data_IF_425343803552
#
_entry.id   IF_425343803552
#
_cell.length_a   1.000
_cell.length_b   1.000
_cell.length_c   1.000
_cell.angle_alpha   90.00
_cell.angle_beta   90.00
_cell.angle_gamma   90.00
#
_symmetry.space_group_name_H-M   'P 1'
#
loop_
_entity.id
_entity.type
_entity.pdbx_description
1 polymer ?
#
# COMPACT_ATOMS: atom_id res chain seq x y z
N UNK A 1 1.11 -14.54 -1.24
CA UNK A 1 1.73 -15.66 -1.53
C UNK A 1 1.26 -16.76 -1.23
N UNK A 2 1.81 -17.94 -2.75
CA UNK A 2 0.84 -19.12 -2.24
C UNK A 2 1.54 -19.86 -1.12
N UNK A 3 0.54 -20.40 -0.49
CA UNK A 3 1.18 -21.14 0.79
C UNK A 3 2.42 -22.37 -0.25
N UNK A 4 3.56 -22.06 0.65
CA UNK A 4 4.34 -22.97 -0.04
C UNK A 4 4.33 -24.55 -0.31
N UNK A 5 4.09 -24.80 -1.08
CA UNK A 5 3.54 -26.19 -1.99
C UNK A 5 3.58 -27.63 -0.84
N UNK A 6 4.65 -27.14 -0.35
CA UNK A 6 5.05 -28.65 1.08
C UNK A 6 4.19 -28.70 1.84
N UNK A 7 3.47 -27.31 2.31
CA UNK A 7 2.47 -27.17 3.41
C UNK A 7 1.34 -27.68 3.01
N UNK A 8 0.81 -27.48 1.41
CA UNK A 8 -0.60 -27.89 1.06
C UNK A 8 -0.40 -29.25 0.74
N UNK A 9 0.83 -29.97 0.36
CA UNK A 9 0.70 -31.58 0.64
C UNK A 9 0.66 -31.80 1.81
N UNK A 10 1.33 -31.42 2.66
CA UNK A 10 1.55 -32.09 4.17
C UNK A 10 0.03 -32.08 4.52
N UNK A 11 -0.78 -30.83 4.52
CA UNK A 11 -2.35 -31.10 4.78
C UNK A 11 -3.30 -32.32 4.13
N UNK A 12 -2.70 -32.40 2.47
CA UNK A 12 -3.32 -32.95 1.66
C UNK A 12 -2.98 -34.88 2.64
N UNK A 13 -2.22 -35.04 2.59
CA UNK A 13 -1.40 -36.01 3.26
C UNK A 13 -2.19 -36.75 4.46
N UNK A 14 -1.87 -35.37 5.67
CA UNK A 14 -2.46 -36.15 6.81
C UNK A 14 -4.04 -36.16 6.87
N UNK A 15 -4.92 -35.98 5.97
CA UNK A 15 -6.21 -35.95 5.58
C UNK A 15 -6.26 -37.09 5.13
N UNK A 16 -5.15 -37.94 4.46
CA UNK A 16 -6.21 -38.91 3.48
C UNK A 16 -5.30 -39.78 4.35
N UNK A 17 -4.33 -39.93 5.31
CA UNK A 17 -3.75 -40.77 6.02
C UNK A 17 -4.90 -41.41 6.94
N UNK A 18 -5.71 -39.69 8.02
CA UNK A 18 -6.55 -39.81 8.62
C UNK A 18 -8.00 -40.53 7.86
N UNK A 19 -8.45 -39.96 6.66
CA UNK A 19 -9.34 -41.03 5.85
C UNK A 19 -9.23 -42.54 5.73
N UNK A 20 -7.91 -42.61 5.14
CA UNK A 20 -7.38 -44.28 5.13
C UNK A 20 -7.14 -45.00 7.03
N UNK A 21 -7.09 -44.42 7.53
CA UNK A 21 -7.37 -45.36 9.21
C UNK A 21 -8.94 -45.12 9.92
N UNK A 22 -9.58 -44.34 9.29
CA UNK A 22 -11.19 -44.85 9.17
C UNK A 22 -11.70 -45.94 8.89
N UNK A 23 -11.34 -46.23 7.97
CA UNK A 23 -11.91 -47.27 6.47
C UNK A 23 -11.17 -48.65 6.88
N UNK A 24 -10.18 -48.83 7.29
CA UNK A 24 -9.99 -50.15 8.09
C UNK A 24 -9.51 -50.31 9.36
N UNK A 25 -9.74 -51.60 10.15
CA UNK A 25 -9.14 -51.78 11.42
C UNK A 25 -7.44 -52.30 11.06
N UNK A 26 -7.17 -51.30 11.94
CA UNK A 26 -5.46 -51.37 11.97
C UNK A 26 -4.91 -52.05 13.29
N UNK A 27 -4.05 -52.70 13.00
CA UNK A 27 -3.06 -53.60 14.10
C UNK A 27 -2.83 -52.44 15.18
N UNK A 28 -1.94 -53.53 15.97
CA UNK A 28 -1.36 -52.51 17.05
C UNK A 28 -0.20 -51.66 16.56
N UNK A 29 0.80 -52.45 15.43
CA UNK A 29 1.90 -52.31 15.50
C UNK A 29 2.00 -51.26 14.06
N UNK A 30 1.33 -51.18 13.47
CA UNK A 30 0.73 -50.38 11.91
C UNK A 30 -0.21 -48.73 13.03
N UNK A 31 -0.69 -49.40 14.29
CA UNK A 31 -1.03 -47.75 14.75
C UNK A 31 0.60 -47.07 15.59
N UNK A 32 1.05 -47.83 16.31
CA UNK A 32 2.55 -47.23 16.74
C UNK A 32 3.51 -46.84 15.53
N UNK A 33 3.32 -47.14 14.51
CA UNK A 33 4.03 -46.65 13.66
C UNK A 33 3.37 -45.45 12.80
N UNK A 34 1.96 -45.30 13.07
CA UNK A 34 1.10 -44.00 12.59
C UNK A 34 1.41 -42.90 13.82
N UNK A 35 1.55 -43.42 14.74
CA UNK A 35 1.60 -42.00 15.93
C UNK A 35 3.30 -41.69 15.98
N UNK A 36 4.02 -42.50 15.74
CA UNK A 36 5.55 -41.95 15.42
C UNK A 36 5.66 -40.92 14.38
N UNK A 37 4.87 -41.23 12.88
CA UNK A 37 4.92 -40.18 12.09
C UNK A 37 4.17 -39.10 12.62
N UNK A 38 2.83 -39.38 13.11
CA UNK A 38 2.37 -38.20 13.89
C UNK A 38 3.52 -37.15 14.66
N UNK A 39 3.93 -37.80 15.70
CA UNK A 39 4.92 -37.17 16.34
C UNK A 39 5.83 -36.25 15.29
N UNK A 40 6.47 -37.25 14.74
CA UNK A 40 7.62 -36.30 13.57
C UNK A 40 6.62 -35.21 13.29
N UNK A 41 5.42 -35.44 12.73
CA UNK A 41 4.91 -34.08 11.69
C UNK A 41 4.71 -32.89 12.78
N UNK A 42 4.74 -33.30 14.30
CA UNK A 42 3.99 -32.08 15.25
C UNK A 42 5.25 -31.52 14.94
N UNK A 43 6.59 -32.59 15.25
CA UNK A 43 7.70 -31.52 15.68
C UNK A 43 7.77 -30.97 14.42
N UNK A 44 8.26 -31.05 12.92
CA UNK A 44 8.21 -30.25 11.83
C UNK A 44 7.30 -29.18 12.23
N UNK A 45 5.89 -29.25 12.52
CA UNK A 45 5.36 -27.73 12.34
C UNK A 45 5.47 -27.43 13.59
N UNK A 46 5.83 -27.55 14.59
CA UNK A 46 6.26 -26.96 15.82
C UNK A 46 7.68 -25.73 15.44
N UNK A 47 8.67 -26.66 14.64
CA UNK A 47 9.66 -25.81 13.96
C UNK A 47 9.39 -25.09 13.25
N UNK A 48 8.42 -24.73 12.38
CA UNK A 48 7.89 -24.30 11.08
C UNK A 48 7.06 -22.84 12.18
N UNK A 49 6.44 -23.31 12.67
CA UNK A 49 5.52 -22.06 13.58
C UNK A 49 6.55 -21.48 14.30
N UNK A 50 7.86 -22.04 15.09
CA UNK A 50 8.61 -21.24 15.84
C UNK A 50 9.04 -20.59 14.64
N UNK A 51 10.41 -21.12 13.85
CA UNK A 51 10.14 -20.28 12.58
C UNK A 51 10.02 -19.07 11.87
N UNK A 52 8.77 -19.10 11.53
CA UNK A 52 7.25 -18.11 11.60
C UNK A 52 7.11 -17.02 12.64
N UNK A 53 7.31 -17.38 13.82
CA UNK A 53 7.54 -16.82 14.70
C UNK A 53 8.84 -15.90 14.95
N UNK A 54 10.16 -16.09 14.86
CA UNK A 54 11.23 -15.97 14.56
C UNK A 54 11.35 -14.75 13.63
N UNK A 55 10.46 -15.19 12.43
CA UNK A 55 10.44 -14.29 11.68
C UNK A 55 9.61 -13.15 11.50
N UNK A 56 8.13 -13.42 12.56
CA UNK A 56 7.37 -12.56 12.62
C UNK A 56 7.56 -11.13 13.93
N UNK A 57 8.36 -12.07 14.86
CA UNK A 57 9.54 -11.03 15.38
C UNK A 57 10.27 -10.46 15.13
N UNK A 58 11.06 -10.38 13.75
CA UNK A 58 11.93 -9.99 12.81
C UNK A 58 11.13 -8.63 12.07
N UNK A 59 9.71 -8.88 11.98
CA UNK A 59 8.56 -7.74 11.43
C UNK A 59 9.00 -6.56 12.52
N UNK A 60 10.42 -5.91 11.80
CA UNK A 60 10.34 -4.07 12.51
C UNK A 60 8.94 -3.55 12.79
N UNK A 61 9.33 -3.13 14.13
CA UNK A 61 8.30 -2.41 15.14
C UNK A 61 7.88 -1.35 14.40
N UNK A 62 8.85 -0.78 13.62
CA UNK A 62 8.41 0.36 12.71
C UNK A 62 7.27 -0.07 11.86
N UNK A 63 6.40 -1.18 11.84
CA UNK A 63 5.25 -1.43 10.48
C UNK A 63 4.27 -1.71 11.82
N UNK A 64 4.27 -1.46 12.74
CA UNK A 64 3.00 -1.45 13.68
C UNK A 64 2.63 -0.72 13.93
N UNK A 65 1.22 -0.41 14.37
CA UNK A 65 0.52 0.57 14.65
C UNK A 65 1.24 1.22 16.00
N UNK A 66 1.48 2.35 16.26
CA UNK A 66 1.91 2.56 18.00
C UNK A 66 0.22 2.94 18.35
N UNK A 67 0.52 2.87 19.99
CA UNK A 67 -0.52 3.37 20.30
C UNK A 67 -0.95 4.64 20.16
N UNK A 68 0.02 5.54 20.30
CA UNK A 68 -0.37 6.92 19.30
C UNK A 68 -0.72 7.32 18.33
N UNK A 69 -0.80 6.42 17.38
CA UNK A 69 -1.53 5.91 15.92
C UNK A 69 -2.56 5.36 16.25
N UNK A 70 -2.76 4.59 16.53
CA UNK A 70 -4.19 4.08 17.05
C UNK A 70 -5.38 5.67 17.70
N UNK A 71 -4.29 6.18 18.32
CA UNK A 71 -5.41 6.99 19.35
C UNK A 71 -5.58 8.35 18.59
N UNK A 72 -4.61 8.62 17.82
CA UNK A 72 -4.62 9.59 17.06
C UNK A 72 -5.59 9.77 16.19
N UNK A 73 -6.49 8.48 15.50
CA UNK A 73 -7.68 9.04 14.92
C UNK A 73 -8.87 9.38 15.70
N UNK A 74 -8.99 9.47 17.55
CA UNK A 74 -9.71 10.08 18.11
C UNK A 74 -9.37 11.43 18.81
N UNK A 75 -8.42 11.97 18.50
CA UNK A 75 -8.15 13.57 18.21
C UNK A 75 -8.62 14.06 17.48
N UNK A 76 -9.40 15.02 17.75
CA UNK A 76 -9.79 16.22 17.07
C UNK A 76 -8.99 17.21 16.59
N UNK A 77 -8.88 17.27 15.12
CA UNK A 77 -8.06 18.22 14.59
C UNK A 77 -8.17 19.54 14.39
N UNK A 78 -7.66 20.76 15.24
CA UNK A 78 -7.89 22.02 15.23
C UNK A 78 -8.40 23.08 13.63
N UNK A 79 -8.90 22.44 13.06
CA UNK A 79 -9.40 22.38 11.66
C UNK A 79 -10.63 23.57 11.63
N UNK A 80 -10.78 24.64 11.04
CA UNK A 80 -11.94 25.50 10.74
C UNK A 80 -12.49 24.77 8.87
N UNK A 81 -13.72 25.57 9.16
CA UNK A 81 -14.05 25.69 7.76
C UNK A 81 -13.72 26.66 6.56
N UNK A 82 -12.49 27.41 7.09
CA UNK A 82 -11.89 28.62 6.37
C UNK A 82 -10.44 27.61 6.20
N UNK A 83 -10.13 26.60 6.57
CA UNK A 83 -9.13 26.08 6.20
C UNK A 83 -9.12 25.07 5.18
N UNK A 84 -10.53 25.00 4.69
CA UNK A 84 -10.97 24.16 3.46
C UNK A 84 -10.80 24.76 2.08
N UNK A 85 -10.03 24.95 1.88
CA UNK A 85 -9.60 25.90 0.23
C UNK A 85 -10.51 25.22 -1.26
N UNK A 86 -9.38 25.18 -2.02
CA UNK A 86 -10.01 24.86 -3.13
C UNK A 86 -9.99 23.19 -2.91
N UNK A 87 -11.49 22.72 -3.43
CA UNK A 87 -12.10 21.18 -3.43
C UNK A 87 -10.95 20.46 -4.51
N UNK A 88 -9.98 19.58 -4.57
CA UNK A 88 -9.51 18.77 -5.78
C UNK A 88 -10.12 17.48 -5.65
N UNK A 89 -11.09 17.19 -4.87
CA UNK A 89 -11.57 15.57 -5.03
C UNK A 89 -13.07 16.00 -4.36
N UNK A 90 -14.01 15.46 -4.72
CA UNK A 90 -15.72 15.51 -3.64
C UNK A 90 -16.29 14.65 -4.35
N UNK A 91 -15.76 13.16 -4.01
CA UNK A 91 -16.41 12.32 -3.81
C UNK A 91 -16.71 11.32 -2.60
N UNK A 92 -17.45 10.55 -2.86
CA UNK A 92 -18.21 9.42 -2.04
C UNK A 92 -17.29 9.00 -0.85
N UNK A 93 -16.04 8.23 -1.42
CA UNK A 93 -15.00 7.83 -0.69
C UNK A 93 -13.61 8.89 -0.26
N UNK A 94 -14.14 9.95 -0.58
CA UNK A 94 -12.85 10.85 0.07
C UNK A 94 -13.40 12.16 -0.13
N UNK A 95 -13.18 13.48 0.34
CA UNK A 95 -13.03 14.65 -0.07
C UNK A 95 -11.38 14.97 0.43
N UNK A 96 -10.73 16.00 -0.63
CA UNK A 96 -9.36 16.18 -0.59
C UNK A 96 -9.43 17.59 -1.18
N UNK A 97 -8.69 18.52 -0.39
CA UNK A 97 -8.74 20.20 -0.06
C UNK A 97 -7.28 20.45 -0.50
N UNK A 98 -7.28 21.64 -1.24
CA UNK A 98 -5.97 22.47 -0.40
C UNK A 98 -6.16 23.35 0.77
N UNK A 99 -5.29 23.19 1.81
CA UNK A 99 -5.29 23.82 2.93
C UNK A 99 -5.09 25.38 2.43
N UNK A 100 -6.57 26.32 2.48
CA UNK A 100 -6.52 27.34 2.61
C UNK A 100 -6.23 28.45 4.36
N UNK A 101 -6.15 30.02 3.84
CA UNK A 101 -5.67 31.02 4.82
C UNK A 101 -4.05 31.31 4.43
N UNK A 102 -3.83 32.21 5.31
CA UNK A 102 -2.13 32.74 5.28
C UNK A 102 -1.55 31.70 6.82
N UNK A 103 -0.32 31.91 7.05
CA UNK A 103 0.37 31.58 7.74
C UNK A 103 1.28 29.73 7.60
N UNK A 104 0.84 29.36 9.05
CA UNK A 104 1.50 28.34 8.84
C UNK A 104 0.26 26.82 9.83
N UNK A 105 0.70 26.03 9.49
CA UNK A 105 -0.10 24.62 10.29
C UNK A 105 0.73 23.66 10.59
N UNK A 106 1.32 23.67 11.87
CA UNK A 106 2.52 22.66 12.84
C UNK A 106 3.74 23.18 11.89
N UNK A 107 4.28 24.56 11.43
CA UNK A 107 5.37 24.92 11.09
C UNK A 107 5.42 24.70 9.55
N UNK A 108 4.61 24.04 8.60
CA UNK A 108 4.75 24.10 7.31
C UNK A 108 3.52 25.27 7.01
N UNK A 109 3.84 25.97 5.93
CA UNK A 109 3.03 26.77 5.09
C UNK A 109 1.84 25.95 4.65
N UNK A 110 0.57 26.83 4.48
CA UNK A 110 -0.78 26.10 4.53
C UNK A 110 -1.21 25.48 3.30
N UNK A 111 -0.27 26.56 2.14
CA UNK A 111 -0.67 26.68 0.82
C UNK A 111 -0.08 25.59 -0.08
N UNK A 112 1.14 24.97 1.07
CA UNK A 112 2.08 22.92 0.53
C UNK A 112 1.08 22.17 1.36
N UNK A 113 0.00 22.20 1.81
CA UNK A 113 -0.76 21.37 2.47
C UNK A 113 -1.80 20.95 1.99
N UNK A 114 -2.55 19.22 1.70
CA UNK A 114 -3.56 19.05 1.54
C UNK A 114 -4.30 18.71 2.43
N UNK A 115 -5.64 18.91 2.97
CA UNK A 115 -6.60 17.78 3.30
C UNK A 115 -7.27 16.72 3.20
N UNK A 116 -7.37 15.64 3.71
CA UNK A 116 -8.42 14.49 2.84
C UNK A 116 -8.66 14.13 4.07
N UNK A 117 -10.42 14.37 3.93
CA UNK A 117 -11.02 13.84 5.17
C UNK A 117 -12.25 12.59 4.37
N UNK A 118 -12.01 11.36 5.43
CA UNK A 118 -12.44 9.95 4.82
C UNK A 118 -13.89 10.18 5.14
N UNK A 119 -14.94 9.17 5.06
CA UNK A 119 -16.21 8.93 5.27
C UNK A 119 -16.21 8.60 7.17
N UNK A 120 -16.85 8.87 7.76
CA UNK A 120 -17.05 8.36 9.52
C UNK A 120 -16.84 6.79 9.13
N UNK A 121 -17.60 6.35 8.09
CA UNK A 121 -17.84 4.66 8.12
C UNK A 121 -16.53 3.73 7.83
N UNK A 122 -15.34 4.83 7.34
CA UNK A 122 -14.09 3.99 7.08
C UNK A 122 -13.43 2.99 8.48
N UNK A 123 -13.26 1.90 8.02
CA UNK A 123 -12.71 1.20 9.10
C UNK A 123 -11.22 1.95 9.24
N UNK A 124 -10.94 1.94 10.69
CA UNK A 124 -9.51 2.57 11.04
C UNK A 124 -8.59 2.08 11.05
N UNK A 125 -8.70 0.54 10.21
CA UNK A 125 -7.16 0.28 10.12
C UNK A 125 -6.90 0.24 8.69
N UNK A 126 -7.94 1.03 7.85
CA UNK A 126 -7.92 1.62 6.09
C UNK A 126 -7.57 2.63 6.51
N UNK A 127 -7.87 3.69 7.26
CA UNK A 127 -6.64 4.79 7.22
C UNK A 127 -5.51 4.97 8.12
N UNK A 128 -5.19 4.12 9.06
CA UNK A 128 -4.01 4.41 9.59
C UNK A 128 -2.58 3.14 8.40
N UNK A 129 -3.36 2.54 7.62
CA UNK A 129 -2.79 2.36 6.26
C UNK A 129 -2.08 2.84 5.63
N UNK A 130 -3.22 4.21 5.44
CA UNK A 130 -2.37 5.83 4.85
C UNK A 130 -1.82 6.45 5.37
N UNK A 131 -1.94 6.47 6.46
CA UNK A 131 -1.43 7.49 7.33
C UNK A 131 0.13 6.76 8.02
N UNK A 132 0.05 5.37 7.35
CA UNK A 132 1.52 4.80 8.00
C UNK A 132 2.55 4.98 6.88
N UNK A 133 1.95 5.11 5.64
CA UNK A 133 2.18 5.17 3.86
C UNK A 133 3.51 6.40 4.19
N UNK A 134 1.85 7.60 4.43
CA UNK A 134 2.46 8.61 4.05
C UNK A 134 3.83 9.61 5.48
N UNK A 135 3.59 8.85 6.41
CA UNK A 135 4.64 8.78 7.32
C UNK A 135 5.78 7.74 7.12
N UNK A 136 6.04 7.35 6.03
CA UNK A 136 6.91 6.30 5.91
C UNK A 136 7.81 7.28 4.69
N UNK A 137 6.93 7.91 3.83
CA UNK A 137 7.02 8.24 2.78
C UNK A 137 7.96 10.24 3.30
N UNK A 138 6.90 10.39 4.32
CA UNK A 138 7.77 11.61 4.80
C UNK A 138 6.67 12.89 4.20
N UNK A 139 5.56 12.36 4.30
CA UNK A 139 4.43 13.84 3.53
C UNK A 139 3.44 13.79 4.97
N UNK A 140 3.41 12.67 5.80
CA UNK A 140 2.27 12.92 6.56
C UNK A 140 2.82 14.04 7.87
N UNK A 141 1.98 15.07 8.03
CA UNK A 141 1.87 16.05 8.78
C UNK A 141 1.20 16.42 9.79
N UNK A 142 -0.18 16.00 9.64
CA UNK A 142 -1.09 15.66 11.53
C UNK A 142 -2.07 14.53 10.47
N UNK A 143 -2.51 13.96 11.60
CA UNK A 143 -4.13 13.13 11.65
C UNK A 143 -4.83 13.03 12.72
N UNK A 144 -5.92 12.97 12.48
CA UNK A 144 -7.37 13.05 13.66
C UNK A 144 -8.49 12.84 13.18
N UNK A 145 -9.70 13.93 13.62
CA UNK A 145 -11.02 13.83 12.92
C UNK A 145 -11.20 15.65 13.10
N UNK A 146 -12.02 15.78 11.84
CA UNK A 146 -12.72 17.03 11.32
C UNK A 146 -13.81 17.36 12.67
N UNK A 147 -14.32 18.53 12.44
CA UNK A 147 -15.73 18.90 13.09
C UNK A 147 -16.87 17.96 13.16
N UNK A 148 -16.50 17.15 11.61
CA UNK A 148 -17.78 16.36 11.91
C UNK A 148 -17.49 14.55 12.58
N UNK A 149 -16.89 14.35 13.02
CA UNK A 149 -16.10 13.34 13.40
C UNK A 149 -15.60 12.24 12.33
N UNK A 150 -15.14 12.98 11.51
CA UNK A 150 -14.98 11.65 9.95
C UNK A 150 -13.04 12.22 10.01
N UNK A 151 -12.93 10.78 9.81
CA UNK A 151 -11.21 10.65 9.97
C UNK A 151 -10.63 11.87 8.55
N UNK A 152 -9.35 12.29 9.15
CA UNK A 152 -8.67 13.42 8.36
C UNK A 152 -7.47 12.90 8.49
N UNK A 153 -6.44 13.52 7.03
CA UNK A 153 -5.15 13.13 7.01
C UNK A 153 -4.69 14.68 6.70
N UNK A 154 -3.72 15.42 7.07
CA UNK A 154 -2.84 16.89 6.49
C UNK A 154 -1.22 15.60 6.13
N UNK A 155 -1.39 16.26 4.63
CA UNK A 155 -0.36 15.40 4.20
C UNK A 155 0.25 17.12 3.29
N UNK A 156 1.50 16.95 3.28
CA UNK A 156 1.93 17.60 1.93
C UNK A 156 1.46 17.65 0.80
N UNK A 157 1.33 18.87 -0.02
CA UNK A 157 0.65 18.87 -1.33
C UNK A 157 2.08 18.40 -2.36
N UNK A 158 1.86 17.51 -3.33
CA UNK A 158 3.55 17.12 -4.69
C UNK A 158 2.78 18.20 -5.58
N UNK A 159 4.05 18.32 -6.00
CA UNK A 159 3.97 19.55 -7.37
C UNK A 159 3.85 18.40 -8.40
N UNK A 160 3.47 19.32 -9.44
CA UNK A 160 2.56 18.57 -10.60
C UNK A 160 1.13 18.94 -10.71
N UNK A 161 0.70 17.66 -12.18
CA UNK A 161 -0.77 18.07 -12.55
C UNK A 161 -1.19 16.63 -13.18
N UNK A 162 -2.46 16.22 -13.79
CA UNK A 162 -2.44 14.95 -13.72
C UNK A 162 -1.83 14.96 -15.10
N UNK A 163 -1.53 13.77 -15.81
CA UNK A 163 -1.41 14.08 -17.32
C UNK A 163 -1.85 14.66 -18.40
N UNK A 164 -3.21 14.44 -18.43
CA UNK A 164 -4.17 14.90 -19.21
C UNK A 164 -4.45 16.23 -19.06
N UNK A 165 -4.32 16.67 -17.71
CA UNK A 165 -3.86 18.70 -17.19
C UNK A 165 -3.09 19.28 -18.34
N UNK A 166 -1.65 18.56 -18.42
CA UNK A 166 -0.30 19.31 -19.07
C UNK A 166 -0.75 19.68 -20.40
N UNK A 167 -0.18 20.69 -20.38
CA UNK A 167 -0.57 21.55 -21.95
C UNK A 167 -0.31 21.24 -23.37
N UNK A 168 1.04 20.07 -22.96
CA UNK A 168 1.49 19.96 -23.69
C UNK A 168 0.82 17.83 -24.22
N UNK A 169 0.49 17.27 -23.01
CA UNK A 169 -0.18 16.66 -23.50
C UNK A 169 -1.86 16.70 -24.36
N UNK A 170 -2.35 17.74 -23.85
CA UNK A 170 -3.85 18.49 -24.56
C UNK A 170 -3.38 18.93 -26.03
N UNK A 171 -1.93 19.09 -26.46
CA UNK A 171 -1.51 19.98 -27.69
C UNK A 171 -0.98 18.24 -28.68
N UNK A 172 -0.81 17.34 -27.94
CA UNK A 172 0.16 16.15 -28.73
C UNK A 172 -0.96 15.77 -29.41
N UNK A 173 -0.30 14.73 -30.32
CA UNK A 173 -0.87 14.21 -31.59
C UNK A 173 -1.73 12.71 -30.55
N UNK A 174 -2.66 12.16 -31.42
CA UNK A 174 -2.73 10.60 -30.80
C UNK A 174 -1.53 9.77 -30.35
N UNK A 175 -1.26 9.75 -31.43
CA UNK A 175 0.41 9.06 -30.82
C UNK A 175 1.53 9.22 -29.65
N UNK A 176 1.38 10.86 -29.89
CA UNK A 176 2.30 11.36 -28.98
C UNK A 176 1.79 11.27 -27.55
N UNK A 177 0.29 11.31 -27.42
CA UNK A 177 -0.54 11.01 -25.83
C UNK A 177 -0.19 10.09 -25.87
N UNK A 178 0.03 8.63 -26.48
CA UNK A 178 -0.01 7.19 -26.24
C UNK A 178 2.01 7.34 -25.77
N UNK A 179 2.66 7.76 -26.25
CA UNK A 179 4.33 8.01 -25.94
C UNK A 179 4.38 8.39 -24.27
N UNK A 180 3.65 9.49 -24.09
CA UNK A 180 3.66 10.19 -23.36
C UNK A 180 3.02 9.44 -21.89
N UNK A 181 1.52 9.05 -22.21
CA UNK A 181 1.38 7.83 -21.46
C UNK A 181 2.13 6.82 -21.08
N UNK A 182 2.71 6.00 -21.78
CA UNK A 182 3.61 5.33 -21.12
C UNK A 182 4.80 5.82 -20.94
N UNK A 183 5.32 6.56 -21.05
CA UNK A 183 6.41 7.34 -20.54
C UNK A 183 5.75 7.55 -19.25
N UNK A 184 4.82 8.45 -18.58
CA UNK A 184 4.41 8.33 -17.03
C UNK A 184 4.04 7.41 -16.42
N UNK A 185 3.73 6.49 -17.30
CA UNK A 185 3.69 5.30 -16.28
C UNK A 185 5.04 4.31 -15.78
N UNK A 186 5.58 4.32 -16.79
CA UNK A 186 7.21 3.99 -16.59
C UNK A 186 7.62 4.94 -15.44
N UNK A 187 7.44 6.05 -15.38
CA UNK A 187 8.26 7.01 -14.26
C UNK A 187 7.46 6.71 -12.71
N UNK A 188 6.32 6.40 -13.44
CA UNK A 188 5.45 6.05 -11.65
C UNK A 188 5.86 4.91 -11.60
N UNK A 189 6.04 3.73 -11.92
CA UNK A 189 6.58 2.65 -11.32
C UNK A 189 7.67 2.38 -11.71
N UNK A 190 8.90 3.24 -12.02
CA UNK A 190 9.93 3.21 -11.04
C UNK A 190 9.95 3.60 -9.52
N UNK A 191 9.32 5.31 -9.91
CA UNK A 191 9.35 5.88 -8.55
C UNK A 191 8.81 5.09 -7.37
N UNK A 192 7.68 4.14 -7.67
CA UNK A 192 6.97 3.13 -6.86
C UNK A 192 8.04 2.00 -6.33
N UNK A 193 8.69 1.86 -7.29
CA UNK A 193 9.80 0.36 -7.02
C UNK A 193 10.99 0.91 -6.05
N UNK A 194 11.36 1.89 -6.57
CA UNK A 194 12.35 3.22 -5.36
C UNK A 194 11.80 3.69 -3.94
N UNK A 195 10.04 3.74 -3.61
CA UNK A 195 9.64 3.84 -2.50
C UNK A 195 9.69 2.66 -1.90
N UNK A 196 9.20 1.20 -2.69
CA UNK A 196 9.20 0.26 -1.84
C UNK A 196 10.66 -0.32 -1.56
N UNK A 197 11.78 0.62 -2.11
CA UNK A 197 13.16 -0.73 -1.90
C UNK A 197 13.72 0.41 -0.67
N UNK A 198 13.68 1.98 -0.83
CA UNK A 198 13.95 2.73 0.13
C UNK A 198 12.96 3.11 1.16
N UNK A 199 12.13 3.17 0.92
CA UNK A 199 10.92 3.78 2.17
C UNK A 199 10.19 2.48 2.90
N UNK A 200 10.44 1.39 2.44
CA UNK A 200 9.53 -0.10 2.40
C UNK A 200 7.76 0.24 2.41
N UNK A 201 7.35 0.72 1.28
CA UNK A 201 6.49 1.13 0.75
C UNK A 201 6.06 0.86 -1.02
N UNK A 202 5.19 0.21 -0.64
CA UNK A 202 5.13 -0.47 -2.48
C UNK A 202 3.48 0.45 -2.48
N UNK A 203 3.70 1.29 -3.41
CA UNK A 203 2.24 2.22 -3.99
C UNK A 203 1.80 0.98 -5.00
N UNK A 204 0.25 0.15 -4.51
CA UNK A 204 -0.11 -1.04 -5.01
C UNK A 204 -1.17 -0.28 -6.01
N UNK A 205 -1.83 0.72 -5.91
CA UNK A 205 -2.58 1.56 -6.41
C UNK A 205 -1.91 2.71 -7.22
N UNK A 206 -0.95 2.35 -7.94
CA UNK A 206 -0.26 2.78 -8.94
C UNK A 206 -1.33 3.45 -10.42
N UNK A 207 -1.96 3.95 -10.36
CA UNK A 207 -2.61 4.38 -11.88
C UNK A 207 -2.40 5.00 -12.03
N UNK A 208 -2.75 6.45 -13.23
CA UNK A 208 -2.77 7.01 -14.32
C UNK A 208 -3.00 8.62 -13.35
N UNK A 209 -4.39 8.50 -12.67
CA UNK A 209 -4.91 9.74 -12.06
C UNK A 209 -3.92 10.09 -10.35
N UNK A 210 -3.21 8.85 -9.90
CA UNK A 210 -2.44 8.40 -9.17
C UNK A 210 -0.93 9.61 -9.31
N UNK A 211 -0.62 9.60 -10.37
CA UNK A 211 1.03 10.10 -11.03
C UNK A 211 0.21 11.68 -11.07
N UNK A 212 1.22 12.46 -10.52
CA UNK A 212 1.41 13.55 -11.20
C UNK A 212 2.69 13.97 -11.89
N UNK A 213 2.40 14.44 -12.87
CA UNK A 213 3.48 15.03 -13.59
C UNK A 213 4.01 16.33 -13.63
N UNK A 214 5.39 16.21 -13.17
CA UNK A 214 6.00 17.55 -12.33
C UNK A 214 6.74 18.01 -13.79
N UNK A 215 7.34 17.99 -14.55
CA UNK A 215 8.33 18.14 -15.88
C UNK A 215 7.60 17.55 -16.97
N UNK A 216 7.47 18.43 -17.94
CA UNK A 216 7.52 17.78 -19.70
C UNK A 216 7.95 18.65 -20.38
N UNK A 217 9.70 17.99 -21.20
CA UNK A 217 10.20 18.95 -22.18
C UNK A 217 10.50 18.17 -23.42
N UNK A 218 10.28 18.91 -24.51
CA UNK A 218 10.37 17.92 -25.68
C UNK A 218 9.46 17.20 -26.10
N UNK A 219 7.76 17.34 -25.50
CA UNK A 219 6.42 16.37 -25.31
C UNK A 219 6.71 15.31 -24.75
N UNK A 220 7.75 15.32 -23.84
CA UNK A 220 8.14 13.91 -23.28
C UNK A 220 8.46 14.25 -22.08
N UNK A 221 8.07 13.26 -20.82
CA UNK A 221 7.39 13.62 -19.57
C UNK A 221 8.56 12.99 -19.06
N UNK A 222 9.44 14.05 -18.27
CA UNK A 222 10.82 14.10 -17.38
C UNK A 222 10.83 13.52 -16.02
N UNK A 223 10.17 13.76 -14.94
CA UNK A 223 9.24 13.59 -14.02
C UNK A 223 8.14 13.58 -13.51
N UNK A 224 8.07 12.52 -12.19
CA UNK A 224 6.87 12.58 -12.00
C UNK A 224 6.63 12.44 -10.19
N UNK A 225 5.89 12.75 -9.63
CA UNK A 225 5.53 12.21 -8.47
C UNK A 225 4.02 11.51 -8.26
N UNK A 226 4.11 10.77 -6.41
CA UNK A 226 3.10 9.81 -6.53
C UNK A 226 2.21 10.42 -5.27
N UNK A 227 0.92 10.38 -5.72
CA UNK A 227 -0.08 10.49 -4.74
C UNK A 227 -1.19 9.45 -4.49
N UNK A 228 -1.67 9.95 -3.24
CA UNK A 228 -3.08 9.07 -3.38
C UNK A 228 -2.49 7.31 -3.13
N UNK A 229 -1.64 6.66 -1.81
CA UNK A 229 -1.26 5.45 -1.60
C UNK A 229 -2.69 4.99 -1.33
N UNK A 230 -3.22 5.20 -1.17
CA UNK A 230 -4.73 4.25 -0.92
C UNK A 230 -4.87 4.21 0.32
N UNK A 231 -6.23 3.14 0.82
CA UNK A 231 -6.62 2.32 1.52
C UNK A 231 -5.80 0.93 0.87
N UNK A 232 -5.68 -0.03 2.02
CA UNK A 232 -4.98 -0.88 2.02
C UNK A 232 -4.28 -2.08 0.38
N UNK A 233 -4.36 -0.62 -0.65
CA UNK A 233 -3.37 -1.12 -1.85
C UNK A 233 -2.09 -0.45 -1.68
N UNK A 234 -1.47 0.32 -0.05
CA UNK A 234 -0.48 0.26 0.05
C UNK A 234 -0.36 -1.29 0.67
N UNK A 235 1.14 -1.77 0.36
CA UNK A 235 2.13 -2.85 0.73
C UNK A 235 3.60 -2.12 1.55
N UNK A 236 3.28 -2.62 2.98
CA UNK A 236 4.21 -2.56 3.82
C UNK A 236 5.77 -3.47 3.09
N UNK A 237 6.59 -2.97 2.72
CA UNK A 237 7.76 -4.29 2.12
C UNK A 237 8.88 -3.72 3.53
N UNK A 238 9.03 -5.50 3.57
CA UNK A 238 10.49 -5.49 4.52
C UNK A 238 11.27 -6.45 4.67
N UNK A 239 12.05 -6.92 5.09
CA UNK A 239 13.12 -7.65 4.97
C UNK A 239 14.19 -7.67 3.69
N UNK A 240 13.91 -9.20 3.38
CA UNK A 240 14.75 -9.14 1.81
C UNK A 240 13.69 -8.55 0.32
N UNK A 241 12.56 -8.77 1.16
CA UNK A 241 12.00 -7.93 -0.02
C UNK A 241 12.45 -6.35 -0.45
N UNK A 242 13.46 -5.82 0.39
CA UNK A 242 14.16 -4.73 0.33
C UNK A 242 15.40 -4.94 -0.36
N UNK A 243 15.85 -5.97 -0.73
CA UNK A 243 16.87 -6.22 -1.75
C UNK A 243 16.88 -5.44 -3.17
N UNK A 244 17.81 -4.62 -3.45
CA UNK A 244 18.03 -4.10 -4.88
C UNK A 244 17.75 -4.83 -5.70
N UNK A 245 18.01 -6.15 -6.03
CA UNK A 245 17.52 -7.19 -6.79
C UNK A 245 16.43 -7.18 -7.30
N UNK A 246 15.43 -6.77 -6.18
CA UNK A 246 13.88 -6.74 -6.13
C UNK A 246 13.16 -5.36 -6.75
N UNK A 247 13.79 -4.67 -7.34
CA UNK A 247 13.64 -3.14 -7.77
C UNK A 247 12.89 -3.51 -9.29
N UNK A 248 13.80 -4.14 -9.72
CA UNK A 248 13.51 -4.70 -11.45
C UNK A 248 11.82 -5.40 -11.55
N UNK A 249 11.56 -6.45 -10.36
CA UNK A 249 10.39 -7.48 -9.95
C UNK A 249 9.31 -6.54 -9.88
N UNK A 250 9.32 -5.11 -8.64
CA UNK A 250 9.07 -4.33 -8.58
C UNK A 250 8.12 -3.58 -10.10
N UNK A 251 9.73 -2.80 -10.39
CA UNK A 251 8.57 -2.33 -11.97
C UNK A 251 8.37 -3.34 -12.91
N UNK A 252 8.71 -4.54 -13.07
CA UNK A 252 7.94 -5.74 -14.15
C UNK A 252 6.49 -5.73 -13.89
N UNK A 253 6.04 -5.71 -12.21
CA UNK A 253 4.72 -5.90 -11.63
C UNK A 253 3.99 -4.91 -12.16
N UNK A 254 4.26 -3.87 -12.13
CA UNK A 254 3.82 -2.51 -11.96
C UNK A 254 3.57 -2.35 -13.41
N UNK A 255 4.31 -2.39 -14.53
CA UNK A 255 4.37 -2.14 -15.76
C UNK A 255 3.14 -3.29 -16.62
N UNK A 256 3.34 -4.73 -16.24
CA UNK A 256 2.26 -5.63 -16.92
C UNK A 256 0.62 -5.23 -16.29
N UNK A 257 0.58 -4.47 -14.99
CA UNK A 257 -0.49 -4.30 -15.28
C UNK A 257 -0.97 -3.05 -15.61
N UNK A 258 -0.27 -2.03 -16.24
CA UNK A 258 -0.76 -0.93 -17.25
C UNK A 258 -0.58 -1.63 -18.58
N UNK A 259 0.07 -2.72 -19.07
CA UNK A 259 -0.02 -3.27 -20.08
C UNK A 259 -1.33 -4.24 -20.32
N UNK A 260 -2.07 -4.84 -19.30
CA UNK A 260 -3.44 -5.10 -19.85
C UNK A 260 -4.42 -3.71 -19.95
N UNK A 261 -5.46 -4.57 -21.05
CA UNK A 261 -6.56 -3.73 -21.48
C UNK A 261 -7.55 -3.04 -20.51
N UNK A 262 -7.45 -2.16 -19.94
CA UNK A 262 -8.42 -1.51 -19.17
C UNK A 262 -9.85 -1.72 -19.33
N UNK A 263 -9.97 -3.31 -18.60
CA UNK A 263 -11.20 -3.81 -18.54
C UNK A 263 -11.66 -5.11 -17.90
N UNK A 264 -10.63 -5.40 -16.71
CA UNK A 264 -10.83 -6.20 -15.74
C UNK A 264 -10.39 -5.61 -14.24
N UNK A 265 -10.79 -5.05 -13.69
CA UNK A 265 -11.16 -4.77 -12.05
C UNK A 265 -12.37 -4.94 -11.49
#
# INVERSE_FOLDING_TARGET
>A
MPLPSKLFFIILLISGLLTATYAAPLGREELQKIRAFLDEMREVTNAYISLLKGLLEKIDDRYKYTQEEMEGLSKSLPLSSNDHGLGLQNQTWGQVWRMAGPGKYKGHDKVDLIIKSLPATKPAAAVLGEVKALKLIGDLVDFGTNAQGQPTIIMKRKEGVQLYETEAYKKASGQKKGEMAKETARLGCSKSAEDAFHKGVWHNDNHMYNILVVEVRDESVKSVELVDYGEGSNYLVHGEARNPEYISKYYDWCIHLYGQPIGVF
#
